data_IF_201691327285
#
_entry.id   IF_201691327285
#
_cell.length_a   1.000
_cell.length_b   1.000
_cell.length_c   1.000
_cell.angle_alpha   90.00
_cell.angle_beta   90.00
_cell.angle_gamma   90.00
#
_symmetry.space_group_name_H-M   'P 1'
#
loop_
_entity.id
_entity.type
_entity.pdbx_description
1 polymer ?
#
# COMPACT_ATOMS: atom_id res chain seq x y z
N UNK A 1 -0.50 -5.39 48.72
CA UNK A 1 -0.18 -6.04 47.56
C UNK A 1 -1.00 -7.19 46.57
N UNK A 2 -1.39 -6.41 45.36
CA UNK A 2 -2.51 -7.41 44.82
C UNK A 2 -1.71 -8.28 43.59
N UNK A 3 -1.73 -9.60 43.77
CA UNK A 3 -1.39 -10.69 43.32
C UNK A 3 -2.02 -10.89 42.08
N UNK A 4 -1.97 -9.69 40.53
CA UNK A 4 -2.64 -10.31 39.35
C UNK A 4 -2.11 -10.77 38.80
N UNK A 5 -3.07 -12.43 38.85
CA UNK A 5 -2.83 -13.85 38.12
C UNK A 5 -2.53 -13.36 36.57
N UNK A 6 -1.75 -13.01 36.27
CA UNK A 6 -1.47 -13.45 34.37
C UNK A 6 -1.20 -14.85 33.94
N UNK A 7 -2.31 -15.18 34.01
CA UNK A 7 -2.58 -16.18 32.63
C UNK A 7 -1.82 -16.27 31.96
N UNK A 8 -0.72 -17.01 31.85
CA UNK A 8 0.71 -17.21 31.03
C UNK A 8 -0.08 -18.15 29.70
N UNK A 9 -0.38 -17.14 28.99
CA UNK A 9 -0.63 -17.73 27.49
C UNK A 9 0.64 -18.76 27.09
N UNK A 10 0.14 -20.16 27.16
CA UNK A 10 1.02 -21.22 26.80
C UNK A 10 1.52 -21.00 25.07
N UNK A 11 1.28 -20.48 24.29
CA UNK A 11 1.53 -19.85 23.31
C UNK A 11 3.30 -18.93 23.18
N UNK A 12 4.00 -20.11 22.76
CA UNK A 12 5.41 -19.90 22.51
C UNK A 12 5.65 -18.74 21.67
N UNK A 13 6.06 -17.32 22.13
CA UNK A 13 6.43 -16.32 21.25
C UNK A 13 5.93 -14.81 22.20
N UNK A 14 5.39 -15.13 22.85
CA UNK A 14 4.95 -13.96 23.83
C UNK A 14 6.07 -13.68 24.87
N UNK A 15 7.09 -14.00 25.35
CA UNK A 15 8.19 -13.44 26.38
C UNK A 15 8.58 -11.80 26.22
N UNK A 16 8.61 -11.20 26.30
CA UNK A 16 9.51 -10.14 26.77
C UNK A 16 11.07 -10.05 26.44
N UNK A 17 11.05 -8.96 25.65
CA UNK A 17 12.42 -9.71 24.38
C UNK A 17 12.01 -10.60 23.39
N UNK A 18 11.00 -11.30 22.93
CA UNK A 18 10.80 -12.53 21.92
C UNK A 18 10.62 -11.76 21.05
N UNK A 19 11.50 -12.37 19.84
CA UNK A 19 11.47 -11.14 18.37
C UNK A 19 12.07 -10.63 18.07
N UNK A 20 13.04 -10.45 16.70
CA UNK A 20 14.29 -9.41 16.02
C UNK A 20 13.88 -8.75 16.84
N UNK A 21 15.67 -8.07 17.71
CA UNK A 21 15.12 -6.39 18.48
C UNK A 21 15.23 -5.71 17.25
N UNK A 22 14.14 -4.52 17.40
CA UNK A 22 14.27 -3.62 16.57
C UNK A 22 15.43 -2.64 16.47
N UNK A 23 15.90 -3.11 14.66
CA UNK A 23 17.06 -2.40 14.47
C UNK A 23 17.08 -0.79 14.53
N UNK A 24 15.68 -0.24 14.47
CA UNK A 24 15.66 1.97 14.56
C UNK A 24 14.81 2.14 15.64
N UNK A 25 14.58 1.10 16.77
CA UNK A 25 13.44 1.74 17.38
C UNK A 25 12.26 1.66 16.86
N UNK A 26 11.99 1.19 15.27
CA UNK A 26 10.42 1.62 14.67
C UNK A 26 10.16 0.22 14.95
N UNK A 27 8.65 -0.10 14.97
CA UNK A 27 8.09 -1.84 14.73
C UNK A 27 7.99 -2.23 13.59
N UNK A 28 8.19 -3.03 13.19
CA UNK A 28 8.12 -3.96 11.73
C UNK A 28 6.95 -5.03 11.97
N UNK A 29 6.41 -5.13 10.99
CA UNK A 29 5.34 -5.91 10.37
C UNK A 29 6.04 -7.27 9.32
N UNK A 30 5.30 -8.29 9.90
CA UNK A 30 5.61 -9.33 8.54
C UNK A 30 4.51 -9.35 7.14
N UNK A 31 4.41 -8.75 6.05
CA UNK A 31 3.72 -8.66 4.91
C UNK A 31 3.66 -9.74 4.11
N UNK A 32 3.00 -10.65 3.64
CA UNK A 32 2.76 -11.77 2.73
C UNK A 32 2.43 -11.05 1.22
N UNK A 33 3.42 -11.11 0.53
CA UNK A 33 3.43 -10.21 -1.02
C UNK A 33 3.61 -11.56 -2.17
N UNK A 34 2.84 -11.38 -3.06
CA UNK A 34 3.08 -11.89 -4.35
C UNK A 34 4.74 -12.03 -5.01
N UNK A 35 5.25 -13.13 -5.25
CA UNK A 35 6.69 -13.34 -5.67
C UNK A 35 7.25 -12.13 -6.46
N UNK A 36 5.98 -12.08 -7.66
CA UNK A 36 6.15 -11.17 -8.89
C UNK A 36 6.33 -9.50 -8.28
N UNK A 37 5.85 -9.19 -7.27
CA UNK A 37 5.92 -8.19 -6.43
C UNK A 37 6.65 -8.05 -5.73
N UNK A 38 7.82 -8.37 -5.13
CA UNK A 38 8.52 -8.24 -4.05
C UNK A 38 9.22 -7.32 -4.38
N UNK A 39 10.19 -6.99 -5.55
CA UNK A 39 11.09 -6.12 -5.99
C UNK A 39 10.29 -4.75 -6.02
N UNK A 40 9.35 -4.41 -6.38
CA UNK A 40 8.18 -3.45 -6.34
C UNK A 40 8.04 -2.74 -5.20
N UNK A 41 7.57 -3.85 -4.21
CA UNK A 41 7.36 -3.39 -2.53
C UNK A 41 8.69 -2.77 -1.67
N UNK A 42 9.61 -3.74 -2.41
CA UNK A 42 10.74 -3.33 -1.36
C UNK A 42 11.03 -1.77 -1.76
N UNK A 43 11.14 -1.72 -3.33
CA UNK A 43 11.70 0.02 -3.77
C UNK A 43 11.00 0.85 -3.27
N UNK A 44 9.47 0.49 -3.33
CA UNK A 44 8.31 1.30 -2.40
C UNK A 44 8.61 1.77 -1.14
N UNK A 45 8.67 0.86 -0.39
CA UNK A 45 9.24 0.76 1.02
C UNK A 45 10.51 1.56 1.34
N UNK A 46 11.50 1.91 0.63
CA UNK A 46 12.85 2.43 0.40
C UNK A 46 12.80 4.06 0.40
N UNK A 47 11.85 4.02 -0.49
CA UNK A 47 11.19 5.42 -1.27
C UNK A 47 10.38 5.74 -0.53
N UNK A 48 9.37 5.51 0.34
CA UNK A 48 8.61 5.92 1.19
C UNK A 48 9.08 6.47 2.22
N UNK A 49 10.10 5.55 2.75
CA UNK A 49 10.98 5.82 3.79
C UNK A 49 12.00 6.80 3.79
N UNK A 50 12.65 7.16 3.00
CA UNK A 50 12.51 8.34 2.61
C UNK A 50 11.97 9.33 2.37
N UNK A 51 11.01 9.61 1.83
CA UNK A 51 10.17 10.81 1.57
C UNK A 51 9.51 11.39 3.16
N UNK A 52 9.45 10.25 3.49
CA UNK A 52 8.92 10.83 5.29
C UNK A 52 10.04 10.83 6.07
N UNK A 53 11.30 10.59 5.64
CA UNK A 53 12.27 10.75 6.93
C UNK A 53 12.58 12.32 7.56
N UNK A 54 12.60 12.20 8.33
CA UNK A 54 12.89 13.75 9.53
C UNK A 54 13.96 13.42 10.11
N UNK A 55 15.21 14.84 9.78
CA UNK A 55 16.13 14.83 10.48
C UNK A 55 16.29 14.43 12.18
N UNK A 56 17.26 13.17 12.27
CA UNK A 56 17.69 12.47 13.37
C UNK A 56 16.89 11.35 13.17
N UNK A 57 15.96 10.57 12.18
CA UNK A 57 15.18 9.35 11.98
C UNK A 57 16.02 8.48 11.96
N UNK A 58 16.06 7.22 12.48
CA UNK A 58 16.84 5.78 12.40
C UNK A 58 16.52 5.13 11.25
N UNK A 59 15.91 5.18 10.12
CA UNK A 59 15.71 3.81 9.20
C UNK A 59 16.48 3.14 9.17
N UNK A 60 15.89 1.68 8.72
CA UNK A 60 16.63 0.87 8.05
C UNK A 60 17.33 1.34 6.94
N UNK A 61 19.09 0.72 6.49
CA UNK A 61 19.46 0.58 5.36
C UNK A 61 18.84 0.42 4.22
N UNK A 62 18.46 1.15 3.04
CA UNK A 62 18.18 1.18 1.72
C UNK A 62 18.34 -0.51 1.52
N UNK A 63 17.61 -1.60 0.91
CA UNK A 63 18.00 -2.71 0.10
C UNK A 63 17.99 -2.85 -1.47
N UNK A 64 17.04 -1.60 -1.87
CA UNK A 64 17.29 -1.43 -3.43
C UNK A 64 18.40 -0.60 -3.63
N UNK A 65 18.61 -0.86 -4.96
CA UNK A 65 19.37 -0.48 -6.05
C UNK A 65 18.77 0.97 -7.22
N UNK A 66 19.68 1.88 -7.87
CA UNK A 66 18.74 2.99 -8.54
C UNK A 66 17.84 2.27 -9.76
N UNK A 67 18.59 1.01 -10.28
CA UNK A 67 17.98 0.89 -11.08
C UNK A 67 16.30 0.66 -10.08
N UNK A 68 16.23 -0.41 -9.62
CA UNK A 68 14.66 -1.20 -8.92
C UNK A 68 14.09 0.24 -8.54
N UNK A 69 14.77 1.05 -7.92
CA UNK A 69 14.03 2.46 -7.85
C UNK A 69 13.77 3.14 -9.04
N UNK A 70 14.45 3.33 -9.66
CA UNK A 70 13.69 3.79 -11.38
C UNK A 70 12.41 3.20 -12.32
N UNK A 71 12.91 1.87 -12.22
CA UNK A 71 11.72 0.21 -12.67
C UNK A 71 10.51 0.87 -11.82
N UNK A 72 10.57 0.96 -10.47
CA UNK A 72 9.25 1.27 -9.19
C UNK A 72 8.71 2.76 -10.07
N UNK A 73 9.11 3.81 -10.39
CA UNK A 73 8.66 4.52 -10.49
C UNK A 73 8.45 4.77 -12.12
N UNK A 74 8.81 4.12 -13.12
CA UNK A 74 8.44 3.93 -14.21
C UNK A 74 6.55 2.98 -14.41
N UNK A 75 6.77 1.99 -13.00
CA UNK A 75 5.64 1.11 -13.27
C UNK A 75 4.64 1.85 -12.44
N UNK A 76 4.99 2.22 -11.51
CA UNK A 76 3.39 3.33 -10.66
C UNK A 76 2.77 4.01 -11.35
N UNK A 77 4.07 5.04 -12.75
CA UNK A 77 3.77 5.97 -13.37
C UNK A 77 2.61 5.72 -14.64
N UNK A 78 3.11 4.18 -15.15
CA UNK A 78 1.97 3.54 -15.64
C UNK A 78 0.95 2.86 -15.45
N UNK A 79 0.76 2.59 -13.92
CA UNK A 79 -0.04 2.13 -13.35
C UNK A 79 -1.19 3.38 -13.34
N UNK A 80 -0.73 4.73 -12.97
CA UNK A 80 -1.93 5.60 -12.84
C UNK A 80 -2.38 5.87 -13.93
N UNK A 81 -1.84 5.83 -15.19
CA UNK A 81 -2.24 6.26 -16.32
C UNK A 81 -3.15 5.39 -16.83
N UNK A 82 -2.79 4.03 -16.75
CA UNK A 82 -4.13 2.89 -16.59
C UNK A 82 -5.11 3.50 -15.88
N UNK A 83 -5.31 3.29 -14.23
CA UNK A 83 -6.56 4.16 -13.73
C UNK A 83 -7.23 5.48 -14.01
N UNK A 84 -6.18 6.35 -14.77
CA UNK A 84 -7.22 7.37 -15.00
C UNK A 84 -8.04 7.16 -16.58
N UNK A 85 -6.92 6.41 -17.27
CA UNK A 85 -7.92 5.98 -18.72
C UNK A 85 -9.51 5.04 -18.50
N UNK A 86 -8.81 3.89 -17.59
CA UNK A 86 -10.30 3.53 -16.44
C UNK A 86 -11.40 4.03 -16.60
N UNK A 87 -10.87 4.92 -15.55
CA UNK A 87 -12.02 6.07 -14.80
C UNK A 87 -12.73 6.83 -15.66
N UNK A 88 -12.07 7.23 -17.11
CA UNK A 88 -12.68 8.08 -17.99
C UNK A 88 -13.28 7.47 -18.67
N UNK A 89 -12.85 6.39 -19.08
CA UNK A 89 -14.06 5.54 -19.79
C UNK A 89 -15.65 5.06 -19.09
N UNK A 90 -15.25 4.59 -17.76
CA UNK A 90 -16.63 4.40 -17.31
C UNK A 90 -17.35 6.23 -16.95
N UNK A 91 -16.86 7.06 -16.98
CA UNK A 91 -17.60 8.09 -16.86
C UNK A 91 -18.30 8.58 -17.72
N UNK A 92 -17.58 8.03 -18.85
CA UNK A 92 -17.96 8.02 -20.63
C UNK A 92 -19.14 7.30 -20.51
N UNK A 93 -18.92 6.32 -20.03
CA UNK A 93 -20.15 5.10 -20.46
C UNK A 93 -21.64 5.57 -19.63
N UNK A 94 -21.33 5.70 -18.10
CA UNK A 94 -22.36 6.57 -17.64
C UNK A 94 -23.13 7.63 -18.08
N UNK A 95 -22.04 8.80 -18.40
CA UNK A 95 -22.80 10.11 -19.27
C UNK A 95 -23.57 9.59 -20.54
N UNK A 96 -23.54 8.63 -21.19
CA UNK A 96 -23.70 7.98 -22.48
C UNK A 96 -25.52 7.41 -22.23
N UNK A 97 -25.00 6.48 -21.50
CA UNK A 97 -26.16 5.73 -20.61
C UNK A 97 -27.09 7.34 -19.75
N UNK A 98 -26.67 7.88 -19.28
CA UNK A 98 -27.77 9.24 -19.05
C UNK A 98 -28.25 9.97 -20.14
N UNK A 99 -27.50 10.17 -21.11
CA UNK A 99 -28.13 10.93 -22.17
C UNK A 99 -29.30 9.71 -22.37
N UNK A 100 -28.74 8.65 -23.14
CA UNK A 100 -29.82 7.75 -23.44
C UNK A 100 -31.09 7.76 -23.06
N UNK A 101 -31.44 7.63 -21.48
CA UNK A 101 -32.39 7.80 -20.53
C UNK A 101 -33.20 8.88 -20.85
N UNK A 102 -32.57 10.20 -21.01
CA UNK A 102 -32.88 11.00 -21.68
C UNK A 102 -34.05 11.07 -22.55
N UNK A 103 -33.55 10.99 -23.78
CA UNK A 103 -34.32 10.59 -25.11
C UNK A 103 -35.59 9.88 -25.36
N UNK A 104 -34.99 8.53 -24.34
CA UNK A 104 -36.32 7.57 -24.15
C UNK A 104 -37.26 7.91 -22.88
N UNK A 105 -36.69 9.14 -22.37
CA UNK A 105 -37.88 10.04 -21.93
C UNK A 105 -38.75 10.80 -22.63
N UNK A 106 -38.46 11.45 -23.06
CA UNK A 106 -38.76 12.24 -24.23
C UNK A 106 -39.52 11.87 -25.22
N UNK A 107 -39.64 10.97 -25.87
CA UNK A 107 -40.31 10.35 -26.34
C UNK A 107 -41.87 9.61 -26.40
N UNK A 108 -41.90 9.27 -24.72
CA UNK A 108 -42.73 9.00 -24.41
C UNK A 108 -43.70 9.76 -23.79
N UNK A 109 -42.83 11.08 -23.89
CA UNK A 109 -43.97 12.02 -23.14
C UNK A 109 -44.96 13.11 -24.47
N UNK A 110 -44.96 12.10 -25.90
CA UNK A 110 -45.69 12.97 -26.71
C UNK A 110 -46.53 11.36 -27.07
#
# INVERSE_FOLDING_TARGET
MVNENVSKSKRGGKREGAGRKSRAGIHSVVMRVPASMEELVQAFIDIYSDWIREEGDKFAPHKTNEMQRAFFRQTVSGMLEFERERLAKRNKEDSDKRQLRLFENETKSE
#
